data_IF_260435185726
#
_entry.id   IF_260435185726
#
_cell.length_a   1.000
_cell.length_b   1.000
_cell.length_c   1.000
_cell.angle_alpha   90.00
_cell.angle_beta   90.00
_cell.angle_gamma   90.00
#
_symmetry.space_group_name_H-M   'P 1'
#
loop_
_entity.id
_entity.type
_entity.pdbx_description
1 polymer ?
#
# COMPACT_ATOMS: atom_id res chain seq x y z
N UNK A 1 3.92 10.85 23.29
CA UNK A 1 2.53 11.33 23.17
C UNK A 1 2.01 10.63 21.79
N UNK A 2 0.91 10.12 22.22
CA UNK A 2 0.49 9.49 20.68
C UNK A 2 0.18 10.98 19.51
N UNK A 3 -0.32 10.97 18.64
CA UNK A 3 0.15 11.74 17.42
C UNK A 3 -1.68 12.41 18.20
N UNK A 4 -1.62 13.93 18.02
CA UNK A 4 -3.05 14.31 18.52
C UNK A 4 -4.16 14.34 17.33
N UNK A 5 -5.24 13.84 17.11
CA UNK A 5 -6.06 13.68 15.97
C UNK A 5 -5.54 15.03 15.06
N UNK A 6 -5.07 16.10 14.99
CA UNK A 6 -4.90 17.43 14.66
C UNK A 6 -3.61 16.83 13.96
N UNK A 7 -2.51 16.44 14.29
CA UNK A 7 -1.36 15.71 13.57
C UNK A 7 -1.37 14.52 12.61
N UNK A 8 -2.92 13.60 12.52
CA UNK A 8 -2.86 12.45 11.90
C UNK A 8 -3.40 13.48 10.35
N UNK A 9 -4.41 14.17 10.73
CA UNK A 9 -5.32 14.85 10.04
C UNK A 9 -4.47 15.47 8.78
N UNK A 10 -3.48 16.40 9.38
CA UNK A 10 -2.50 16.79 8.53
C UNK A 10 -1.58 15.94 8.17
N UNK A 11 -0.91 14.90 8.45
CA UNK A 11 -0.39 13.95 7.71
C UNK A 11 -1.04 13.02 6.78
N UNK A 12 -2.45 12.84 7.08
CA UNK A 12 -3.55 12.59 5.74
C UNK A 12 -3.21 12.88 4.68
N UNK A 13 -3.27 14.75 4.94
CA UNK A 13 -3.50 15.53 3.84
C UNK A 13 -2.63 15.70 3.07
N UNK A 14 -1.01 15.49 3.53
CA UNK A 14 0.29 15.27 3.23
C UNK A 14 0.52 14.13 1.88
N UNK A 15 -0.13 13.09 2.83
CA UNK A 15 0.04 11.71 2.08
C UNK A 15 -0.90 11.66 0.65
N UNK A 16 -1.71 12.38 0.54
CA UNK A 16 -2.99 12.69 -0.45
C UNK A 16 -2.22 13.72 -1.64
N UNK A 17 -1.49 14.90 -1.00
CA UNK A 17 -0.35 15.40 -1.96
C UNK A 17 0.55 15.03 -2.38
N UNK A 18 0.85 13.85 -2.18
CA UNK A 18 1.92 13.11 -2.27
C UNK A 18 2.50 12.79 -4.12
N UNK A 19 3.39 13.59 -4.69
CA UNK A 19 3.25 13.33 -6.70
C UNK A 19 4.61 12.04 -6.40
N UNK A 20 3.80 10.80 -6.61
CA UNK A 20 4.38 9.97 -7.54
C UNK A 20 5.69 10.07 -8.18
N UNK A 21 7.06 10.09 -8.06
CA UNK A 21 8.33 10.04 -8.43
C UNK A 21 8.38 9.30 -9.99
N UNK A 22 9.40 9.53 -10.59
CA UNK A 22 9.81 9.30 -11.55
C UNK A 22 10.07 7.80 -11.67
N UNK A 23 9.25 6.76 -12.17
CA UNK A 23 9.30 5.21 -11.96
C UNK A 23 10.19 4.35 -13.10
N UNK A 24 11.10 3.90 -13.20
CA UNK A 24 11.28 3.32 -14.17
C UNK A 24 10.88 1.84 -14.26
N UNK A 25 10.46 1.57 -15.49
CA UNK A 25 9.74 0.01 -15.20
C UNK A 25 10.57 -0.98 -15.09
N UNK A 26 10.36 -1.38 -14.16
CA UNK A 26 10.51 -2.78 -14.00
C UNK A 26 9.36 -4.03 -14.59
N UNK A 27 10.07 -4.94 -15.19
CA UNK A 27 9.87 -6.02 -15.93
C UNK A 27 8.98 -7.42 -14.87
N UNK A 28 8.47 -6.72 -14.75
CA UNK A 28 7.32 -7.95 -13.55
C UNK A 28 6.04 -7.78 -14.64
N UNK A 29 5.59 -8.81 -14.85
CA UNK A 29 4.41 -9.61 -14.96
C UNK A 29 3.30 -9.14 -14.50
N UNK A 30 3.06 -7.90 -13.92
CA UNK A 30 1.79 -7.65 -13.26
C UNK A 30 0.79 -7.18 -13.87
N UNK A 31 -0.34 -8.31 -14.33
CA UNK A 31 -1.76 -7.73 -14.49
C UNK A 31 -2.18 -6.84 -13.53
N UNK A 32 -3.23 -5.75 -14.33
CA UNK A 32 -3.76 -4.93 -14.03
C UNK A 32 -4.70 -5.57 -12.41
N UNK A 33 -4.62 -4.28 -11.67
CA UNK A 33 -5.16 -4.46 -10.41
C UNK A 33 -7.00 -4.40 -10.40
N UNK A 34 -6.99 -5.49 -9.89
CA UNK A 34 -8.67 -5.68 -10.06
C UNK A 34 -9.67 -4.30 -9.20
N UNK A 35 -10.65 -3.91 -10.41
CA UNK A 35 -11.41 -2.55 -9.73
C UNK A 35 -11.77 -3.10 -8.12
N UNK A 36 -11.46 -1.88 -7.02
CA UNK A 36 -12.29 -1.82 -5.42
C UNK A 36 -13.76 -2.91 -5.39
N UNK A 37 -13.34 -3.59 -4.64
CA UNK A 37 -14.95 -4.75 -4.37
C UNK A 37 -14.41 -5.32 -2.74
N UNK A 38 -15.36 -5.36 -2.58
CA UNK A 38 -15.64 -6.62 -0.73
C UNK A 38 -15.03 -7.71 -1.32
N UNK A 39 -14.45 -8.28 -0.49
CA UNK A 39 -13.28 -9.75 -0.67
C UNK A 39 -12.54 -9.89 -1.68
N UNK A 40 -11.99 -8.65 -2.39
CA UNK A 40 -10.56 -8.75 -3.45
C UNK A 40 -9.76 -9.24 -2.45
N UNK A 41 -8.98 -9.58 -3.36
CA UNK A 41 -7.71 -10.71 -3.25
C UNK A 41 -6.85 -9.46 -2.77
N UNK A 42 -6.26 -9.34 -1.62
CA UNK A 42 -4.72 -8.56 -1.29
C UNK A 42 -3.54 -8.89 -1.90
N UNK A 43 -3.22 -7.78 -2.74
CA UNK A 43 -1.79 -7.91 -3.25
C UNK A 43 -0.80 -7.13 -2.25
N UNK A 44 0.38 -8.33 -2.01
CA UNK A 44 1.35 -8.90 -1.20
C UNK A 44 2.75 -8.29 -2.11
N UNK A 45 3.72 -7.45 -1.89
CA UNK A 45 4.65 -7.12 -2.09
C UNK A 45 6.15 -7.47 -1.00
N UNK A 46 6.37 -8.22 -1.39
CA UNK A 46 7.93 -8.94 -0.63
C UNK A 46 8.51 -8.79 -1.44
N UNK A 47 9.90 -8.51 -0.32
CA UNK A 47 11.59 -8.84 -0.66
C UNK A 47 12.40 -7.96 0.40
N UNK A 48 13.25 -8.57 -0.15
CA UNK A 48 14.70 -8.21 0.58
C UNK A 48 14.82 -6.51 0.81
N UNK A 49 15.29 -5.88 1.86
CA UNK A 49 15.00 -4.40 2.00
C UNK A 49 16.05 -3.87 1.00
N UNK A 50 15.97 -3.07 0.18
CA UNK A 50 16.07 -2.07 -0.64
C UNK A 50 16.17 -2.26 -2.56
N UNK A 51 15.43 -3.74 -2.70
CA UNK A 51 14.80 -4.09 -4.25
C UNK A 51 13.93 -3.59 -4.57
N UNK A 52 13.30 -2.37 -4.25
CA UNK A 52 12.63 -1.29 -4.79
C UNK A 52 11.07 -1.80 -4.82
N UNK A 53 10.43 -2.25 -4.00
CA UNK A 53 8.78 -2.86 -3.46
C UNK A 53 8.25 -1.06 -3.37
N UNK A 54 8.72 -0.46 -2.83
CA UNK A 54 7.78 1.11 -2.81
C UNK A 54 7.68 1.95 -4.32
N UNK A 55 8.81 1.64 -5.62
CA UNK A 55 8.53 1.97 -6.38
C UNK A 55 8.22 1.16 -7.57
N UNK A 56 7.81 -0.49 -6.92
CA UNK A 56 7.32 -1.03 -7.96
C UNK A 56 5.87 -0.60 -7.66
N UNK A 57 5.21 -0.31 -6.24
CA UNK A 57 3.93 0.34 -5.88
C UNK A 57 4.04 1.35 -6.49
N UNK A 58 4.47 2.07 -6.93
CA UNK A 58 4.28 3.69 -7.37
C UNK A 58 4.34 2.93 -8.96
N UNK A 59 4.58 2.20 -9.30
CA UNK A 59 4.37 1.47 -11.11
C UNK A 59 2.63 1.42 -11.06
N UNK A 60 2.53 0.92 -9.98
CA UNK A 60 1.26 0.28 -10.34
C UNK A 60 0.23 1.58 -10.23
N UNK A 61 0.27 2.74 -9.06
CA UNK A 61 -0.04 3.90 -8.51
C UNK A 61 -0.75 4.95 -10.15
N UNK A 62 0.94 4.74 -10.72
CA UNK A 62 0.91 5.52 -12.42
C UNK A 62 0.40 4.50 -13.27
N UNK A 63 0.49 3.59 -13.70
CA UNK A 63 -1.12 3.05 -14.37
C UNK A 63 -2.52 3.31 -13.97
N UNK A 64 -2.60 3.18 -12.85
CA UNK A 64 -4.16 3.24 -12.51
C UNK A 64 -4.09 5.05 -13.19
N UNK A 65 -3.16 5.57 -12.87
CA UNK A 65 -3.90 7.16 -13.28
C UNK A 65 -4.11 7.52 -14.97
N UNK A 66 -2.95 6.44 -15.66
CA UNK A 66 -2.81 6.77 -16.74
C UNK A 66 -4.26 6.03 -17.59
N UNK A 67 -5.12 4.90 -17.15
CA UNK A 67 -6.26 4.78 -16.94
C UNK A 67 -7.15 5.27 -16.86
N UNK A 68 -6.96 6.57 -16.44
CA UNK A 68 -7.86 7.45 -15.73
C UNK A 68 -8.58 7.49 -14.08
N UNK A 69 -8.00 6.28 -13.52
CA UNK A 69 -8.87 6.81 -12.17
C UNK A 69 -8.63 7.75 -11.32
N UNK A 70 -9.82 8.32 -10.97
CA UNK A 70 -9.39 9.51 -10.09
C UNK A 70 -8.51 9.78 -8.77
N UNK A 71 -7.68 10.38 -8.77
CA UNK A 71 -6.82 10.26 -8.05
C UNK A 71 -6.90 10.38 -6.55
N UNK A 72 -7.89 10.90 -6.20
CA UNK A 72 -8.77 10.80 -5.06
C UNK A 72 -8.99 9.06 -4.35
N UNK A 73 -9.17 8.40 -5.19
CA UNK A 73 -9.63 6.91 -5.22
C UNK A 73 -8.37 6.50 -5.04
N UNK A 74 -7.01 7.17 -5.21
CA UNK A 74 -5.54 6.39 -5.04
C UNK A 74 -4.94 6.77 -3.44
N UNK A 75 -4.80 6.09 -2.28
CA UNK A 75 -4.13 6.47 -1.71
C UNK A 75 -2.74 6.09 -0.94
N UNK A 76 -1.41 6.16 -0.86
CA UNK A 76 -0.51 5.33 -0.59
C UNK A 76 -0.25 6.69 0.89
N UNK A 77 0.40 5.23 1.62
CA UNK A 77 0.91 5.78 2.92
C UNK A 77 2.03 4.75 3.63
N UNK A 78 3.09 5.50 3.74
CA UNK A 78 4.16 4.75 4.78
C UNK A 78 4.26 4.70 5.73
N UNK A 79 3.89 3.16 6.31
CA UNK A 79 3.83 3.44 8.21
C UNK A 79 5.44 3.60 8.65
N UNK A 80 6.46 3.53 7.89
CA UNK A 80 7.75 3.35 8.04
C UNK A 80 7.62 5.05 8.50
N UNK A 81 7.32 5.92 8.07
CA UNK A 81 7.45 7.68 9.00
C UNK A 81 7.37 7.73 10.15
N UNK A 82 8.98 8.15 10.45
CA UNK A 82 9.19 8.33 12.18
C UNK A 82 8.40 9.55 12.99
N UNK A 83 7.82 10.37 12.26
CA UNK A 83 6.44 11.05 12.84
C UNK A 83 5.74 10.17 13.36
N UNK A 84 5.21 9.35 12.96
CA UNK A 84 4.37 8.20 13.49
C UNK A 84 4.68 7.56 14.87
N UNK A 85 5.89 8.00 15.37
CA UNK A 85 6.53 7.54 16.53
C UNK A 85 6.05 7.72 17.90
N UNK A 86 5.57 7.62 19.14
CA UNK A 86 5.40 6.26 19.30
C UNK A 86 4.08 5.68 18.63
N UNK A 87 3.96 4.63 17.95
CA UNK A 87 2.82 4.57 17.14
C UNK A 87 1.75 3.70 17.81
N UNK A 88 0.62 3.93 18.15
CA UNK A 88 -0.54 3.30 18.89
C UNK A 88 -0.78 2.04 17.93
N UNK A 89 -1.50 1.41 18.60
CA UNK A 89 -2.48 0.22 17.89
C UNK A 89 -3.28 0.48 17.09
N UNK A 90 -4.33 1.58 16.78
CA UNK A 90 -4.91 1.99 16.28
C UNK A 90 -4.95 3.17 15.14
N UNK A 91 -3.41 2.94 15.06
CA UNK A 91 -2.62 3.90 14.04
C UNK A 91 -3.15 4.08 12.65
N UNK A 92 -3.31 2.33 12.43
CA UNK A 92 -3.55 2.31 10.99
C UNK A 92 -5.05 2.54 10.88
N UNK A 93 -6.12 2.08 11.33
CA UNK A 93 -7.21 2.22 11.32
C UNK A 93 -7.54 3.83 11.44
N UNK A 94 -6.97 4.47 12.20
CA UNK A 94 -6.96 5.90 12.41
C UNK A 94 -6.58 6.67 10.90
N UNK A 95 -5.69 6.76 10.78
CA UNK A 95 -5.12 6.87 9.36
C UNK A 95 -6.28 6.51 8.04
N UNK A 96 -6.69 5.63 8.19
CA UNK A 96 -7.66 5.03 6.90
C UNK A 96 -8.96 5.89 6.84
N UNK A 97 -9.68 6.03 8.00
CA UNK A 97 -10.97 6.79 8.70
C UNK A 97 -10.50 7.66 8.58
N UNK A 98 -9.75 8.77 8.91
CA UNK A 98 -9.33 10.04 8.19
C UNK A 98 -9.35 10.35 6.96
N UNK A 99 -8.21 9.58 6.12
CA UNK A 99 -8.37 9.36 4.14
C UNK A 99 -9.86 9.59 4.32
N UNK A 100 -10.84 8.49 4.14
CA UNK A 100 -12.60 8.34 4.03
C UNK A 100 -13.17 9.58 4.63
N UNK A 101 -12.57 10.30 5.75
CA UNK A 101 -13.30 11.51 6.02
C UNK A 101 -12.98 12.44 5.44
N UNK A 102 -11.40 13.10 4.76
CA UNK A 102 -10.92 13.66 3.88
C UNK A 102 -11.61 13.60 2.44
N UNK A 103 -11.98 12.35 1.81
CA UNK A 103 -12.53 11.76 0.45
C UNK A 103 -13.92 11.04 0.90
N UNK A 104 -14.82 11.23 1.07
CA UNK A 104 -15.95 10.49 1.66
C UNK A 104 -16.09 9.83 -0.11
N UNK A 105 -15.99 10.43 -1.08
CA UNK A 105 -16.51 9.89 -2.12
C UNK A 105 -15.23 8.25 -2.82
N UNK A 106 -14.04 8.28 -1.97
CA UNK A 106 -13.19 6.98 -1.65
C UNK A 106 -13.88 5.69 -1.23
N UNK A 107 -14.73 6.29 -0.12
CA UNK A 107 -15.33 5.18 0.73
C UNK A 107 -16.48 4.52 -0.41
N UNK A 108 -17.47 5.74 -0.88
CA UNK A 108 -18.60 5.20 -1.08
C UNK A 108 -18.26 4.05 -3.11
N UNK A 109 -17.41 4.82 -3.53
CA UNK A 109 -17.41 4.26 -5.20
C UNK A 109 -15.90 3.37 -5.04
N UNK A 110 -15.64 3.36 -4.32
CA UNK A 110 -14.47 2.28 -3.73
C UNK A 110 -13.13 3.07 -3.91
N UNK A 111 -11.76 2.33 -3.40
CA UNK A 111 -10.59 2.88 -3.41
C UNK A 111 -9.35 2.05 -3.57
N UNK A 112 -8.11 2.35 -4.27
CA UNK A 112 -6.97 1.70 -4.31
C UNK A 112 -6.17 1.90 -3.18
N UNK A 113 -5.97 0.98 -2.21
CA UNK A 113 -4.98 1.36 -0.93
C UNK A 113 -3.40 0.84 -1.24
N UNK A 114 -2.68 1.56 -1.19
CA UNK A 114 -1.20 1.06 -1.56
C UNK A 114 -0.39 1.27 0.36
N UNK A 115 -0.33 0.42 1.42
CA UNK A 115 0.17 0.70 2.43
C UNK A 115 1.70 -0.19 2.43
N UNK A 116 2.29 0.93 2.41
CA UNK A 116 3.64 0.61 2.72
C UNK A 116 4.72 0.30 3.60
N UNK A 117 5.13 -0.44 3.81
CA UNK A 117 5.92 -1.46 5.48
C UNK A 117 5.04 -0.96 6.84
N UNK A 118 3.83 -2.00 6.23
CA UNK A 118 2.77 -2.61 6.92
C UNK A 118 3.19 -2.77 8.70
N UNK A 119 4.39 -3.95 8.57
CA UNK A 119 5.20 -4.78 9.75
C UNK A 119 5.33 -3.05 10.86
N UNK A 120 5.30 -1.81 10.60
CA UNK A 120 6.04 -0.86 11.35
C UNK A 120 4.57 -0.84 12.24
N UNK A 121 3.33 -1.16 12.30
CA UNK A 121 2.14 -1.07 12.96
C UNK A 121 1.41 -2.09 13.77
N UNK A 122 1.10 -2.59 15.13
CA UNK A 122 1.01 -3.41 15.49
C UNK A 122 -0.63 -3.78 15.09
N UNK A 123 -0.80 -5.14 15.01
CA UNK A 123 -2.65 -5.53 14.73
C UNK A 123 -2.27 -4.63 13.17
N UNK A 124 -1.82 -4.59 12.07
CA UNK A 124 -1.72 -4.56 10.96
C UNK A 124 -3.13 -5.55 10.24
N UNK A 125 -2.91 -7.00 10.38
CA UNK A 125 -2.88 -8.25 9.62
C UNK A 125 -4.62 -8.32 10.13
N UNK A 126 -4.77 -7.41 11.11
CA UNK A 126 -6.90 -7.80 11.50
C UNK A 126 -7.03 -6.54 10.58
N UNK A 127 -6.51 -5.27 10.66
CA UNK A 127 -6.77 -4.45 9.81
C UNK A 127 -6.69 -4.42 8.38
N UNK A 128 -5.77 -5.16 7.67
CA UNK A 128 -6.21 -5.50 6.18
C UNK A 128 -7.05 -6.32 6.26
N UNK A 129 -7.08 -7.66 6.90
CA UNK A 129 -8.11 -8.71 6.80
C UNK A 129 -9.84 -7.59 6.84
N UNK A 130 -9.77 -7.23 7.57
CA UNK A 130 -11.06 -6.37 7.74
C UNK A 130 -11.73 -5.66 6.58
N UNK A 131 -10.21 -4.59 5.99
CA UNK A 131 -10.44 -4.00 4.81
C UNK A 131 -10.71 -4.70 3.70
N UNK A 132 -10.21 -6.14 3.47
CA UNK A 132 -10.55 -6.72 2.08
C UNK A 132 -11.60 -7.84 2.73
N UNK A 133 -12.33 -7.43 3.43
CA UNK A 133 -13.68 -8.31 3.26
C UNK A 133 -14.99 -7.85 3.63
N UNK A 134 -15.16 -6.33 4.05
CA UNK A 134 -15.74 -5.38 4.32
C UNK A 134 -16.25 -4.63 3.18
N UNK A 135 -14.75 -3.73 3.16
CA UNK A 135 -14.53 -2.37 2.28
C UNK A 135 -14.61 -2.93 0.60
N UNK A 136 -15.07 -1.92 -0.01
CA UNK A 136 -14.52 -1.75 -0.87
C UNK A 136 -13.20 -1.37 -1.70
N UNK A 137 -12.72 -2.35 -1.40
CA UNK A 137 -11.02 -2.29 -1.99
C UNK A 137 -10.45 -2.32 -2.50
N UNK A 138 -9.28 -2.45 -2.98
CA UNK A 138 -8.61 -3.07 -3.87
C UNK A 138 -6.84 -2.40 -3.13
N UNK A 139 -6.94 -3.53 -2.06
CA UNK A 139 -5.41 -3.34 -1.02
C UNK A 139 -3.81 -4.16 -1.58
N UNK A 140 -3.25 -3.17 -1.66
CA UNK A 140 -1.62 -3.85 -2.04
C UNK A 140 -0.65 -3.12 -0.80
N UNK A 141 -0.42 -4.24 -0.07
CA UNK A 141 0.59 -3.98 0.76
C UNK A 141 2.36 -4.25 0.41
N UNK A 142 2.98 -3.36 1.39
CA UNK A 142 4.38 -3.98 0.96
C UNK A 142 4.92 -4.12 2.72
N UNK A 143 6.02 -5.13 2.45
CA UNK A 143 6.71 -5.00 3.79
C UNK A 143 8.05 -5.93 3.52
N UNK A 144 8.52 -6.21 4.27
CA UNK A 144 10.26 -7.13 4.06
C UNK A 144 10.14 -8.60 4.28
N UNK A 145 10.73 -9.09 3.45
CA UNK A 145 10.72 -10.53 3.67
C UNK A 145 11.05 -11.68 4.75
N UNK A 146 11.73 -10.57 6.01
CA UNK A 146 12.57 -11.16 6.66
C UNK A 146 10.90 -10.57 7.92
N UNK A 147 10.12 -9.60 7.47
CA UNK A 147 8.87 -9.92 8.80
C UNK A 147 7.79 -9.70 8.36
N UNK A 148 7.30 -10.39 7.05
CA UNK A 148 6.62 -10.53 6.13
C UNK A 148 6.55 -12.25 5.02
N UNK A 149 6.26 -13.28 6.18
CA UNK A 149 6.45 -14.55 5.63
C UNK A 149 5.28 -15.01 5.09
N UNK A 150 6.03 -15.53 3.53
CA UNK A 150 4.63 -16.36 2.62
C UNK A 150 3.86 -17.31 3.91
N UNK A 151 4.00 -17.75 4.80
CA UNK A 151 2.97 -18.65 5.27
C UNK A 151 2.33 -18.12 6.39
N UNK A 152 2.79 -16.52 7.48
CA UNK A 152 2.24 -15.91 7.67
C UNK A 152 0.74 -15.26 6.77
N UNK A 153 1.42 -14.64 5.97
CA UNK A 153 0.55 -14.30 4.66
C UNK A 153 -0.51 -15.23 4.17
N UNK A 154 -0.17 -16.31 3.64
CA UNK A 154 -1.39 -17.41 3.35
C UNK A 154 -2.06 -17.49 4.78
N UNK A 155 -1.94 -18.00 5.39
CA UNK A 155 -2.73 -18.54 7.12
C UNK A 155 -3.60 -17.12 7.50
N UNK A 156 -3.16 -16.07 7.32
CA UNK A 156 -3.88 -14.26 7.79
C UNK A 156 -5.34 -14.22 6.80
N UNK A 157 -4.79 -14.77 5.58
CA UNK A 157 -5.46 -14.07 4.11
C UNK A 157 -6.44 -15.08 3.66
N UNK A 158 -6.11 -16.18 4.72
CA UNK A 158 -6.91 -17.38 4.34
C UNK A 158 -7.14 -18.30 2.17
N UNK A 159 -5.50 -17.83 1.60
CA UNK A 159 -5.77 -18.36 0.56
C UNK A 159 -6.53 -17.18 -0.49
N UNK A 160 -6.91 -15.76 0.38
CA UNK A 160 -7.00 -14.72 -0.10
C UNK A 160 -6.22 -13.24 -0.77
N UNK A 161 -4.79 -13.69 -1.06
CA UNK A 161 -3.77 -13.37 -0.53
C UNK A 161 -2.96 -13.30 -2.58
N UNK A 162 -2.23 -12.80 -3.10
CA UNK A 162 -1.46 -12.75 -4.51
C UNK A 162 0.04 -12.19 -3.51
N UNK A 163 1.13 -12.90 -3.64
CA UNK A 163 2.52 -12.45 -3.46
C UNK A 163 2.39 -12.29 -4.51
N UNK A 164 3.64 -10.96 -4.79
CA UNK A 164 4.83 -10.65 -5.83
C UNK A 164 5.83 -10.12 -5.32
N UNK A 165 6.88 -11.46 -5.38
CA UNK A 165 8.07 -11.66 -4.90
C UNK A 165 8.91 -10.81 -5.62
N UNK A 166 9.12 -9.80 -5.26
CA UNK A 166 10.38 -8.94 -5.76
C UNK A 166 12.07 -8.80 -5.44
N UNK A 167 12.66 -9.05 -6.35
CA UNK A 167 14.12 -9.85 -6.67
C UNK A 167 14.86 -8.35 -6.77
N UNK A 168 16.43 -8.42 -6.51
CA UNK A 168 17.44 -6.95 -7.12
C UNK A 168 16.99 -7.36 -8.72
N UNK A 169 17.28 -6.00 -8.80
CA UNK A 169 17.65 -5.43 -10.52
C UNK A 169 18.10 -6.47 -11.43
N UNK A 170 17.45 -6.63 -12.32
CA UNK A 170 18.26 -7.70 -13.09
C UNK A 170 18.96 -6.51 -14.16
N UNK A 171 20.02 -7.50 -14.84
CA UNK A 171 20.68 -6.92 -15.54
C UNK A 171 20.37 -6.02 -16.56
N UNK A 172 19.46 -6.08 -17.37
CA UNK A 172 18.38 -5.54 -18.38
C UNK A 172 17.92 -4.09 -17.40
N UNK A 173 17.54 -4.53 -16.19
CA UNK A 173 16.66 -3.54 -15.29
C UNK A 173 17.42 -2.35 -15.12
N UNK A 174 18.63 -2.95 -14.61
CA UNK A 174 19.88 -2.15 -14.44
C UNK A 174 20.41 -1.07 -15.13
N UNK A 175 20.68 -1.48 -16.59
CA UNK A 175 21.12 -1.30 -18.22
C UNK A 175 19.95 -0.04 -18.17
N UNK A 176 18.70 0.06 -17.98
CA UNK A 176 17.72 0.78 -18.29
C UNK A 176 17.54 2.20 -16.83
N UNK A 177 18.19 1.64 -16.11
CA UNK A 177 18.52 3.12 -14.81
C UNK A 177 19.39 3.44 -15.05
N UNK A 178 19.84 3.39 -15.81
CA UNK A 178 21.58 3.89 -16.21
C UNK A 178 21.25 4.86 -17.50
N UNK A 179 20.64 4.26 -18.63
CA UNK A 179 20.27 5.26 -19.97
C UNK A 179 19.03 6.15 -19.61
#
# INVERSE_FOLDING_TARGET
MAPTALGIAEIVAEARSFEIPHVVHRDDAISDLPEPKPFNLVHIITGIRRCGKTFYAFQWIRRLIDRGVDAERIFYFNFADDRLRPAPDTLMSDILEEYWRQVPSARTKGCYLFLDEVQETDGWQGVCQRLAEHESVTLVITGSSSKLSADEIATQFRGRSQEHAMHPLSFREYCAFHH
#
